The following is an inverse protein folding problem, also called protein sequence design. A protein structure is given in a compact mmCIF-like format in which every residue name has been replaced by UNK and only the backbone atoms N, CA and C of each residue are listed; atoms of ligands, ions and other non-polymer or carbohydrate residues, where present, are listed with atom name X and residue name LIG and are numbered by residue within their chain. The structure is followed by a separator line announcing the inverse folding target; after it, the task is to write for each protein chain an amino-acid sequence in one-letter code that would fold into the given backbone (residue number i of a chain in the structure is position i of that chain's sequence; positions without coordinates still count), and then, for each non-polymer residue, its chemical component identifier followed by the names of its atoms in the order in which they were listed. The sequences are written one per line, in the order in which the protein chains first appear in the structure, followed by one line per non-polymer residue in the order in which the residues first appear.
data_IF_946409359245
#
_entry.id   IF_946409359245
#
_cell.length_a   1.000
_cell.length_b   1.000
_cell.length_c   1.000
_cell.angle_alpha   90.00
_cell.angle_beta   90.00
_cell.angle_gamma   90.00
#
_symmetry.space_group_name_H-M   'P 1'
#
loop_
_entity.id
_entity.type
_entity.pdbx_description
1 polymer ?
#
# COMPACT_ATOMS: atom_id res chain seq x y z
N UNK A 1 55.04 -92.44 -46.99
CA UNK A 1 53.80 -91.54 -47.42
C UNK A 1 53.26 -90.88 -46.18
N UNK A 2 52.87 -89.37 -45.78
CA UNK A 2 51.90 -89.37 -44.98
C UNK A 2 51.94 -87.94 -44.18
N UNK A 3 52.01 -86.78 -45.35
CA UNK A 3 51.78 -85.51 -44.99
C UNK A 3 50.37 -85.44 -43.89
N UNK A 4 50.44 -84.53 -43.03
CA UNK A 4 49.35 -83.60 -42.70
C UNK A 4 49.21 -83.73 -41.55
N UNK A 5 48.97 -82.13 -41.33
CA UNK A 5 47.88 -81.52 -40.01
C UNK A 5 48.87 -80.11 -39.75
N UNK A 6 48.84 -79.32 -39.82
CA UNK A 6 49.15 -77.76 -39.81
C UNK A 6 48.12 -76.74 -40.38
N UNK A 7 47.32 -77.22 -39.51
CA UNK A 7 45.84 -76.20 -40.05
C UNK A 7 44.83 -76.05 -39.00
N UNK A 8 45.53 -75.51 -37.87
CA UNK A 8 44.41 -74.74 -36.45
C UNK A 8 45.51 -73.44 -36.24
N UNK A 9 44.81 -72.37 -35.95
CA UNK A 9 45.71 -71.23 -34.77
C UNK A 9 45.69 -70.18 -36.19
N UNK A 10 45.05 -69.57 -37.04
CA UNK A 10 45.20 -67.96 -37.59
C UNK A 10 43.86 -67.71 -37.84
N UNK A 11 42.94 -67.74 -37.03
CA UNK A 11 41.17 -66.81 -37.38
C UNK A 11 41.29 -66.01 -35.39
N UNK A 12 42.29 -66.16 -34.57
CA UNK A 12 41.67 -65.45 -33.61
C UNK A 12 42.47 -63.66 -33.11
N UNK A 13 43.11 -63.29 -33.96
CA UNK A 13 43.87 -62.02 -33.78
C UNK A 13 42.94 -60.80 -34.08
N UNK A 14 42.60 -60.89 -35.38
CA UNK A 14 41.74 -60.42 -36.10
C UNK A 14 40.49 -60.03 -36.06
N UNK A 15 39.90 -60.66 -35.22
CA UNK A 15 38.35 -60.61 -34.21
C UNK A 15 39.17 -59.56 -33.26
N UNK A 16 40.21 -59.85 -32.56
CA UNK A 16 40.51 -58.89 -31.21
C UNK A 16 40.91 -57.62 -31.51
N UNK A 17 41.78 -57.27 -32.75
CA UNK A 17 41.54 -56.03 -32.90
C UNK A 17 40.61 -55.49 -33.25
N UNK A 18 39.47 -56.15 -33.58
CA UNK A 18 38.30 -54.85 -34.02
C UNK A 18 37.05 -54.74 -33.00
N UNK A 19 37.44 -55.53 -31.93
CA UNK A 19 36.75 -55.70 -30.66
C UNK A 19 37.07 -54.26 -29.59
N UNK A 20 38.67 -54.11 -29.87
CA UNK A 20 39.64 -53.54 -28.93
C UNK A 20 39.34 -51.93 -29.77
N UNK A 21 38.42 -51.54 -31.16
CA UNK A 21 38.47 -50.23 -31.44
C UNK A 21 36.82 -50.18 -31.11
N UNK A 22 36.44 -51.22 -31.46
CA UNK A 22 35.13 -50.87 -30.64
C UNK A 22 34.64 -50.19 -28.72
N UNK A 23 35.34 -50.56 -28.60
CA UNK A 23 35.17 -50.15 -27.26
C UNK A 23 35.23 -48.10 -26.89
N UNK A 24 36.70 -47.78 -27.37
CA UNK A 24 36.79 -46.30 -27.52
C UNK A 24 35.48 -45.45 -28.16
N UNK A 25 35.12 -46.31 -29.46
CA UNK A 25 33.44 -45.62 -30.03
C UNK A 25 32.89 -45.35 -29.12
N UNK A 26 32.08 -46.43 -28.47
CA UNK A 26 31.11 -46.36 -27.71
C UNK A 26 31.08 -45.74 -26.15
N UNK A 27 32.45 -45.51 -26.03
CA UNK A 27 32.85 -44.90 -25.10
C UNK A 27 32.95 -42.93 -25.00
N UNK A 28 33.25 -42.58 -26.54
CA UNK A 28 33.24 -41.05 -26.88
C UNK A 28 31.77 -41.15 -27.12
N UNK A 29 30.60 -41.72 -27.64
CA UNK A 29 29.38 -41.84 -28.29
C UNK A 29 28.90 -41.42 -26.75
N UNK A 30 28.76 -42.55 -25.87
CA UNK A 30 28.12 -41.83 -24.15
C UNK A 30 28.45 -40.32 -23.63
N UNK A 31 30.19 -40.36 -23.73
CA UNK A 31 30.57 -38.87 -23.54
C UNK A 31 29.58 -37.85 -24.22
N UNK A 32 29.58 -38.18 -25.45
CA UNK A 32 28.75 -36.85 -26.24
C UNK A 32 27.36 -36.53 -25.57
N UNK A 33 26.74 -38.11 -25.54
CA UNK A 33 25.20 -37.84 -25.54
C UNK A 33 24.95 -37.68 -23.99
N UNK A 34 26.06 -37.93 -22.82
CA UNK A 34 25.96 -37.08 -21.56
C UNK A 34 26.60 -35.74 -21.66
N UNK A 35 26.80 -35.44 -22.31
CA UNK A 35 27.29 -34.01 -22.64
C UNK A 35 26.00 -32.91 -23.13
N UNK A 36 25.48 -33.96 -24.15
CA UNK A 36 24.14 -33.21 -24.84
C UNK A 36 23.14 -33.06 -23.93
N UNK A 37 23.01 -34.23 -22.93
CA UNK A 37 21.91 -33.97 -21.89
C UNK A 37 21.89 -32.87 -20.65
N UNK A 38 23.22 -32.75 -20.46
CA UNK A 38 23.93 -31.98 -19.45
C UNK A 38 23.56 -30.51 -19.86
N UNK A 39 24.01 -30.55 -21.01
CA UNK A 39 24.01 -29.12 -22.18
C UNK A 39 22.32 -28.76 -22.24
N UNK A 40 21.46 -29.67 -22.36
CA UNK A 40 19.87 -29.17 -22.24
C UNK A 40 19.09 -28.95 -21.40
N UNK A 41 19.98 -29.87 -19.83
CA UNK A 41 19.43 -29.42 -18.89
C UNK A 41 19.98 -27.84 -18.29
N UNK A 42 21.00 -27.27 -18.62
CA UNK A 42 21.56 -26.00 -18.34
C UNK A 42 20.18 -24.97 -19.25
N UNK A 43 20.45 -25.47 -20.72
CA UNK A 43 20.08 -24.30 -21.36
C UNK A 43 18.72 -24.43 -20.30
N UNK A 44 17.93 -25.14 -20.10
CA UNK A 44 16.17 -24.90 -19.65
C UNK A 44 16.50 -24.19 -18.17
N UNK A 45 17.62 -24.49 -17.83
CA UNK A 45 17.68 -23.74 -16.48
C UNK A 45 17.77 -22.31 -16.29
N UNK A 46 19.07 -22.09 -17.87
CA UNK A 46 19.13 -20.49 -18.04
C UNK A 46 17.66 -19.79 -18.09
N UNK A 47 17.08 -20.46 -19.29
CA UNK A 47 15.64 -20.17 -19.98
C UNK A 47 14.71 -19.88 -18.64
N UNK A 48 14.71 -20.62 -17.72
CA UNK A 48 13.27 -20.75 -16.44
C UNK A 48 14.59 -19.61 -15.51
N UNK A 49 15.58 -19.41 -15.29
CA UNK A 49 15.97 -18.26 -14.74
C UNK A 49 15.47 -16.13 -15.31
N UNK A 50 15.66 -16.57 -16.94
CA UNK A 50 15.35 -15.36 -17.35
C UNK A 50 14.32 -15.03 -17.54
N UNK A 51 13.33 -16.18 -17.27
CA UNK A 51 11.99 -15.77 -17.46
C UNK A 51 11.47 -15.21 -15.93
N UNK A 52 11.87 -15.96 -14.73
CA UNK A 52 11.88 -15.68 -13.50
C UNK A 52 12.11 -13.90 -13.69
N UNK A 53 13.50 -13.54 -14.08
CA UNK A 53 14.09 -12.51 -13.88
C UNK A 53 13.28 -10.98 -14.90
N UNK A 54 12.68 -11.52 -15.78
CA UNK A 54 11.67 -10.87 -16.74
C UNK A 54 10.38 -10.90 -15.83
N UNK A 55 9.79 -11.86 -15.04
CA UNK A 55 8.55 -11.39 -14.27
C UNK A 55 8.87 -10.54 -13.08
N UNK A 56 10.38 -10.89 -12.37
CA UNK A 56 10.83 -9.87 -11.36
C UNK A 56 10.91 -8.64 -11.84
N UNK A 57 11.55 -8.27 -13.04
CA UNK A 57 11.62 -7.08 -13.53
C UNK A 57 10.38 -6.49 -13.85
N UNK A 58 9.47 -7.60 -14.75
CA UNK A 58 8.09 -6.37 -15.04
C UNK A 58 7.37 -6.17 -13.59
N UNK A 59 7.86 -7.19 -12.80
CA UNK A 59 6.94 -6.58 -11.24
C UNK A 59 7.54 -5.34 -10.47
N UNK A 60 8.76 -5.17 -10.81
CA UNK A 60 9.24 -4.02 -10.40
C UNK A 60 9.62 -3.07 -11.27
N UNK A 61 9.23 -3.10 -12.56
CA UNK A 61 8.89 -2.03 -13.25
C UNK A 61 7.08 -1.28 -13.77
N UNK A 62 6.32 -2.49 -12.75
CA UNK A 62 5.10 -1.94 -12.38
C UNK A 62 5.24 -0.81 -11.34
N UNK A 63 6.39 -0.01 -11.31
CA UNK A 63 6.12 1.34 -10.65
C UNK A 63 4.75 1.67 -10.76
N UNK A 64 3.70 2.15 -10.03
CA UNK A 64 2.84 2.94 -10.12
C UNK A 64 2.38 4.02 -11.51
N UNK A 65 1.82 3.24 -12.38
CA UNK A 65 1.25 4.32 -13.24
C UNK A 65 0.97 5.67 -12.54
N UNK A 66 1.46 6.92 -13.58
CA UNK A 66 2.08 8.20 -12.30
C UNK A 66 0.90 9.03 -11.92
N UNK A 67 1.14 8.86 -10.48
CA UNK A 67 0.35 9.95 -9.64
C UNK A 67 1.03 11.04 -9.96
N UNK A 68 1.63 11.72 -10.49
CA UNK A 68 1.68 12.42 -11.87
C UNK A 68 0.64 13.76 -11.51
N UNK A 69 0.45 14.45 -10.55
CA UNK A 69 -0.82 15.62 -10.54
C UNK A 69 -1.33 15.82 -9.27
N UNK A 70 -1.39 14.53 -8.87
CA UNK A 70 -2.42 14.14 -7.48
C UNK A 70 -1.71 14.40 -6.27
N UNK A 71 -0.37 14.00 -5.81
CA UNK A 71 0.63 14.31 -5.00
C UNK A 71 0.46 16.02 -4.54
N UNK A 72 0.19 15.73 -3.14
CA UNK A 72 -0.12 17.48 -2.51
C UNK A 72 -0.72 17.26 -2.04
N UNK A 73 -0.95 18.35 -1.15
CA UNK A 73 -2.54 18.61 -0.15
C UNK A 73 -3.73 19.46 -1.16
N UNK A 74 -4.62 18.68 -0.39
CA UNK A 74 -6.23 19.24 -1.37
C UNK A 74 -7.35 19.69 -0.31
N UNK A 75 -8.00 20.58 -0.63
CA UNK A 75 -9.16 20.78 0.34
C UNK A 75 -10.40 20.62 -0.67
N UNK A 76 -11.06 19.87 0.42
CA UNK A 76 -12.40 19.33 -0.24
C UNK A 76 -13.53 21.14 -0.37
N UNK A 77 -14.14 20.93 -1.61
CA UNK A 77 -14.89 21.78 -1.87
C UNK A 77 -15.82 21.87 -0.50
N UNK A 78 -16.96 22.88 -0.38
CA UNK A 78 -18.29 22.43 0.66
C UNK A 78 -19.30 21.75 0.45
N UNK A 79 -19.29 21.99 -1.05
CA UNK A 79 -19.86 20.32 -1.37
C UNK A 79 -19.73 18.91 -0.52
N UNK A 80 -18.49 18.82 -0.54
CA UNK A 80 -18.47 17.56 0.29
C UNK A 80 -18.54 17.32 1.29
N UNK A 81 -17.94 18.92 2.02
CA UNK A 81 -18.01 18.94 3.38
C UNK A 81 -19.82 19.03 4.27
N UNK A 82 -20.23 19.35 3.27
CA UNK A 82 -22.06 19.83 3.71
C UNK A 82 -22.92 18.19 4.10
N UNK A 83 -21.91 16.92 2.83
CA UNK A 83 -22.33 15.80 3.18
C UNK A 83 -22.03 15.09 4.25
N UNK A 84 -21.35 16.01 4.95
CA UNK A 84 -20.53 15.21 6.28
C UNK A 84 -22.04 15.58 7.66
N UNK A 85 -22.75 15.16 7.94
CA UNK A 85 -23.70 15.64 8.91
C UNK A 85 -22.90 15.03 9.81
N UNK A 86 -21.54 16.27 10.71
CA UNK A 86 -20.85 15.72 12.14
C UNK A 86 -21.40 16.79 13.31
N UNK A 87 -22.87 17.34 13.00
CA UNK A 87 -23.17 18.07 14.10
C UNK A 87 -22.13 19.65 14.53
N UNK A 88 -21.14 20.00 13.65
CA UNK A 88 -20.13 21.22 13.37
C UNK A 88 -21.05 22.58 12.55
N UNK A 89 -20.98 23.29 13.12
CA UNK A 89 -21.19 24.58 12.59
C UNK A 89 -20.26 24.87 11.01
N UNK A 90 -19.08 24.94 11.00
CA UNK A 90 -18.28 25.09 10.39
C UNK A 90 -17.48 23.51 9.97
N UNK A 91 -17.35 23.22 9.25
CA UNK A 91 -16.88 21.70 8.56
C UNK A 91 -15.14 22.25 7.74
N UNK A 92 -14.62 21.17 7.40
CA UNK A 92 -13.42 21.38 6.38
C UNK A 92 -12.40 20.36 6.56
N UNK A 93 -12.79 19.76 4.97
CA UNK A 93 -11.77 18.31 4.98
C UNK A 93 -10.62 18.66 4.05
N UNK A 94 -9.54 17.40 4.42
CA UNK A 94 -8.50 17.89 3.17
C UNK A 94 -7.94 16.29 3.64
N UNK A 95 -7.23 16.59 2.13
CA UNK A 95 -6.45 15.22 1.87
C UNK A 95 -5.04 15.31 0.96
N UNK A 96 -3.91 14.64 1.99
CA UNK A 96 -2.72 14.58 1.53
C UNK A 96 -2.47 13.66 0.86
N UNK A 97 -1.64 13.68 -0.35
CA UNK A 97 -1.29 12.49 -0.91
C UNK A 97 0.16 12.64 -1.09
N UNK A 98 0.45 11.30 -0.91
CA UNK A 98 2.13 11.28 -0.90
C UNK A 98 3.09 10.00 -1.91
N UNK A 99 3.95 10.50 -2.42
CA UNK A 99 4.80 9.75 -3.67
C UNK A 99 4.79 8.43 -3.16
N UNK A 100 4.99 7.71 -2.13
CA UNK A 100 5.01 6.46 -1.59
C UNK A 100 4.06 5.39 -1.27
N UNK A 101 2.73 6.69 -2.05
CA UNK A 101 1.30 5.98 -1.75
C UNK A 101 0.56 6.13 -0.53
N UNK A 102 0.51 7.11 0.18
CA UNK A 102 0.39 6.83 1.91
C UNK A 102 -0.44 8.28 1.64
N UNK A 103 -1.78 8.22 1.68
CA UNK A 103 -2.88 8.68 2.01
C UNK A 103 -3.19 9.30 3.72
N UNK A 104 -3.65 10.50 3.83
CA UNK A 104 -3.72 11.20 5.00
C UNK A 104 -4.90 12.04 4.78
N UNK A 105 -6.52 11.97 5.52
CA UNK A 105 -7.16 12.35 5.46
C UNK A 105 -7.56 13.00 6.73
N UNK A 106 -7.72 14.90 6.97
CA UNK A 106 -7.95 15.83 8.37
C UNK A 106 -9.58 16.04 7.97
N UNK A 107 -10.30 16.19 8.52
CA UNK A 107 -11.57 16.44 9.40
C UNK A 107 -11.18 17.49 10.36
N UNK A 108 -11.71 18.76 10.21
CA UNK A 108 -11.81 19.59 11.24
C UNK A 108 -13.38 20.06 11.45
N UNK A 109 -13.94 19.82 12.35
CA UNK A 109 -14.91 20.62 12.44
C UNK A 109 -15.03 21.57 13.74
N UNK A 110 -15.26 22.93 13.87
CA UNK A 110 -15.45 23.84 14.59
C UNK A 110 -17.22 24.37 14.93
N UNK A 111 -17.01 24.49 16.45
CA UNK A 111 -18.68 25.14 16.58
C UNK A 111 -18.34 26.05 17.76
N UNK A 112 -19.34 27.36 17.62
CA UNK A 112 -19.36 28.19 18.55
C UNK A 112 -20.40 27.55 19.93
N UNK A 113 -19.80 27.40 21.28
CA UNK A 113 -20.71 27.21 22.28
C UNK A 113 -21.45 28.87 22.56
N UNK A 114 -22.82 28.84 22.29
CA UNK A 114 -23.61 29.85 22.80
C UNK A 114 -23.94 29.35 24.35
N UNK A 115 -23.06 29.97 25.03
CA UNK A 115 -24.00 29.82 26.47
C UNK A 115 -24.67 30.77 26.52
N UNK A 116 -26.10 30.49 26.95
CA UNK A 116 -27.58 31.05 27.54
C UNK A 116 -27.19 32.22 28.27
N UNK A 117 -27.23 33.43 28.25
CA UNK A 117 -28.11 34.33 29.36
C UNK A 117 -27.46 34.68 30.49
N UNK A 118 -26.50 33.76 31.33
CA UNK A 118 -25.73 33.82 32.26
C UNK A 118 -24.35 33.58 33.01
N UNK A 119 -23.58 33.92 31.64
CA UNK A 119 -21.46 33.17 32.36
C UNK A 119 -20.65 34.30 31.57
N UNK A 120 -20.01 34.81 32.08
CA UNK A 120 -19.19 35.75 31.41
C UNK A 120 -18.35 35.48 30.46
N UNK A 121 -18.03 36.18 29.89
CA UNK A 121 -17.04 36.17 28.66
C UNK A 121 -16.06 35.54 28.18
N UNK A 122 -16.31 34.36 28.25
CA UNK A 122 -15.50 32.85 27.62
C UNK A 122 -15.89 32.20 26.06
N UNK A 123 -15.24 32.62 25.21
CA UNK A 123 -15.77 32.23 23.75
C UNK A 123 -15.52 30.76 23.87
N UNK A 124 -16.01 29.87 24.73
CA UNK A 124 -15.49 28.41 24.18
C UNK A 124 -15.97 27.69 22.57
N UNK A 125 -14.71 27.97 22.34
CA UNK A 125 -14.72 27.15 20.62
C UNK A 125 -14.99 25.72 20.76
N UNK A 126 -15.39 24.57 20.62
CA UNK A 126 -15.19 23.88 20.30
C UNK A 126 -14.33 22.73 18.81
N UNK A 127 -13.54 22.27 18.98
CA UNK A 127 -12.57 21.65 17.58
C UNK A 127 -12.70 20.28 17.82
N UNK A 128 -13.13 19.90 16.88
CA UNK A 128 -13.04 18.24 16.55
C UNK A 128 -11.92 18.02 15.38
N UNK A 129 -11.29 17.06 15.62
CA UNK A 129 -9.94 16.65 14.55
C UNK A 129 -10.40 15.06 14.33
N UNK A 130 -10.66 14.58 12.83
CA UNK A 130 -10.48 13.58 12.36
C UNK A 130 -9.24 13.31 11.69
N UNK A 131 -8.29 12.19 11.84
CA UNK A 131 -7.36 11.67 11.55
C UNK A 131 -7.75 10.48 10.81
N UNK A 132 -7.53 10.29 9.15
CA UNK A 132 -7.53 8.88 8.36
C UNK A 132 -6.66 8.71 7.72
N UNK A 133 -5.79 7.90 7.86
CA UNK A 133 -4.59 7.14 7.74
C UNK A 133 -4.65 6.00 6.81
N UNK A 134 -4.10 6.03 5.69
CA UNK A 134 -4.46 5.16 4.26
C UNK A 134 -3.33 4.74 3.57
N UNK A 135 -3.89 3.76 2.70
CA UNK A 135 -2.96 3.87 1.21
C UNK A 135 -3.75 4.18 0.16
N UNK A 136 -3.26 4.56 -0.75
CA UNK A 136 -4.16 4.88 -2.59
C UNK A 136 -2.87 4.20 -3.59
N UNK A 137 -3.24 3.88 -4.54
CA UNK A 137 -3.21 3.42 -5.66
C UNK A 137 -3.32 4.26 -7.15
N UNK A 138 -2.23 4.04 -7.78
CA UNK A 138 -3.34 4.87 -9.48
C UNK A 138 -2.79 3.56 -10.26
N UNK A 139 -4.03 3.66 -11.12
CA UNK A 139 -3.49 2.74 -11.88
C UNK A 139 -4.50 2.77 -13.30
N UNK A 140 -3.61 3.15 -14.44
CA UNK A 140 -4.97 3.61 -15.50
C UNK A 140 -5.84 4.51 -15.68
N UNK A 141 -5.06 6.03 -14.70
CA UNK A 141 -6.31 6.57 -14.38
C UNK A 141 -7.55 6.52 -13.93
N UNK A 142 -7.31 5.54 -12.75
CA UNK A 142 -8.22 5.62 -11.84
C UNK A 142 -7.23 5.10 -10.39
N UNK A 143 -8.24 5.50 -9.15
CA UNK A 143 -7.26 5.68 -7.76
C UNK A 143 -8.31 4.56 -7.07
N UNK A 144 -7.61 3.86 -6.38
CA UNK A 144 -8.35 3.25 -5.06
C UNK A 144 -7.70 3.30 -4.07
N UNK A 145 -8.31 3.52 -3.13
CA UNK A 145 -7.88 3.29 -1.12
C UNK A 145 -7.93 2.81 -0.36
N UNK A 146 -7.09 2.26 -0.08
CA UNK A 146 -7.41 0.89 1.38
C UNK A 146 -7.01 1.74 2.80
N UNK A 147 -8.56 2.00 3.83
CA UNK A 147 -8.05 2.59 5.37
C UNK A 147 -8.67 1.74 6.23
N UNK A 148 -7.51 1.25 6.67
CA UNK A 148 -7.81 0.24 7.87
C UNK A 148 -8.69 0.94 8.87
N UNK A 149 -9.55 -0.18 9.85
CA UNK A 149 -9.83 0.77 11.14
C UNK A 149 -9.40 1.28 12.08
N UNK A 150 -7.77 0.61 12.27
CA UNK A 150 -6.63 0.90 13.11
C UNK A 150 -6.19 2.94 12.71
N UNK A 151 -6.20 2.78 11.17
CA UNK A 151 -5.82 4.04 10.55
C UNK A 151 -6.65 5.36 10.76
N UNK A 152 -7.96 5.02 12.06
CA UNK A 152 -9.13 6.07 11.92
C UNK A 152 -8.95 6.70 13.66
N UNK A 153 -8.17 8.15 13.03
CA UNK A 153 -7.50 8.26 14.80
C UNK A 153 -8.63 9.58 15.10
N UNK A 154 -9.66 9.63 16.22
CA UNK A 154 -10.30 10.56 16.53
C UNK A 154 -10.15 11.55 17.81
N UNK A 155 -10.08 13.04 17.47
CA UNK A 155 -9.75 13.70 18.97
C UNK A 155 -11.09 15.00 19.00
N UNK A 156 -11.64 14.86 20.28
CA UNK A 156 -12.50 16.24 20.34
C UNK A 156 -11.48 16.61 21.42
N UNK A 157 -11.47 18.24 21.09
CA UNK A 157 -11.04 19.04 21.97
C UNK A 157 -11.64 19.85 22.04
N UNK A 158 -12.34 20.48 23.03
CA UNK A 158 -12.89 21.82 24.22
C UNK A 158 -11.67 22.56 24.43
N UNK A 159 -12.08 23.58 23.57
CA UNK A 159 -10.85 24.57 24.05
C UNK A 159 -11.23 25.51 24.80
N UNK A 160 -10.38 25.03 26.12
CA UNK A 160 -10.07 26.17 27.02
C UNK A 160 -8.90 26.70 26.86
N UNK A 161 -8.79 28.05 26.15
CA UNK A 161 -8.08 28.86 26.38
C UNK A 161 -7.31 28.91 27.71
N UNK A 162 -6.83 28.05 27.71
CA UNK A 162 -5.61 28.16 29.42
C UNK A 162 -4.89 28.98 28.87
N UNK A 163 -4.47 30.11 28.76
CA UNK A 163 -3.53 31.14 29.26
C UNK A 163 -2.43 30.51 30.57
N UNK A 164 -1.98 29.48 30.21
CA UNK A 164 -0.64 29.47 30.85
C UNK A 164 0.36 30.10 31.46
N UNK A 165 -0.26 31.00 32.54
CA UNK A 165 0.76 31.78 33.24
C UNK A 165 0.09 31.72 34.88
N UNK A 166 0.37 30.79 35.14
CA UNK A 166 0.59 30.79 36.82
C UNK A 166 1.12 29.24 37.23
N UNK A 167 1.87 29.48 37.71
CA UNK A 167 2.21 27.98 38.83
C UNK A 167 1.71 27.34 39.67
N UNK A 168 1.23 26.02 39.55
CA UNK A 168 0.17 25.82 40.85
C UNK A 168 -1.31 25.39 40.49
N UNK A 169 -1.91 24.28 40.14
CA UNK A 169 -3.34 24.01 40.02
C UNK A 169 -3.94 23.99 41.28
N UNK A 170 -5.20 24.64 41.93
CA UNK A 170 -5.97 24.22 43.25
C UNK A 170 -6.41 23.05 42.71
N UNK A 171 -6.47 22.15 44.30
CA UNK A 171 -6.51 20.76 44.23
C UNK A 171 -8.23 20.31 43.51
N UNK A 172 -8.95 21.37 43.09
CA UNK A 172 -10.83 21.15 42.65
C UNK A 172 -9.78 20.90 41.20
N UNK A 173 -8.96 21.28 40.32
CA UNK A 173 -8.82 20.96 39.03
C UNK A 173 -8.67 19.74 38.48
N UNK A 174 -7.91 18.74 39.44
CA UNK A 174 -7.70 17.52 38.59
C UNK A 174 -8.88 17.07 38.48
N UNK A 175 -10.20 16.90 39.09
CA UNK A 175 -11.47 16.43 38.98
C UNK A 175 -12.33 16.99 37.61
N UNK A 176 -12.21 18.42 37.32
CA UNK A 176 -12.64 18.81 35.93
C UNK A 176 -12.06 18.25 34.68
N UNK A 177 -10.63 18.46 35.49
CA UNK A 177 -9.25 17.49 34.28
C UNK A 177 -9.95 16.07 34.01
N UNK A 178 -10.31 15.43 35.17
CA UNK A 178 -10.70 14.31 34.56
C UNK A 178 -12.19 13.57 34.66
N UNK A 179 -13.22 14.92 34.48
CA UNK A 179 -14.06 15.00 33.59
C UNK A 179 -14.42 15.59 31.78
N UNK A 180 -13.61 16.04 32.00
CA UNK A 180 -13.42 16.53 30.54
C UNK A 180 -12.58 15.75 29.82
N UNK A 181 -11.43 14.71 30.23
CA UNK A 181 -10.94 13.59 29.78
C UNK A 181 -12.22 12.52 29.32
N UNK A 182 -12.80 12.24 30.16
CA UNK A 182 -13.56 11.62 30.39
C UNK A 182 -14.61 11.64 28.83
N UNK A 183 -15.34 12.90 28.44
CA UNK A 183 -16.25 13.28 27.95
C UNK A 183 -15.92 13.35 26.47
N UNK A 184 -14.55 13.82 26.18
CA UNK A 184 -13.60 14.18 25.10
C UNK A 184 -13.47 12.48 24.78
N UNK A 185 -13.15 11.49 25.39
CA UNK A 185 -12.98 10.57 25.14
C UNK A 185 -14.35 9.66 24.56
N UNK A 186 -15.67 9.58 25.49
CA UNK A 186 -16.83 9.40 25.19
C UNK A 186 -17.31 9.62 23.80
N UNK A 187 -17.25 10.68 23.60
CA UNK A 187 -17.84 11.69 22.59
C UNK A 187 -16.42 11.79 21.02
N UNK A 188 -15.05 11.58 21.29
CA UNK A 188 -14.35 10.52 20.30
C UNK A 188 -15.09 9.35 19.82
N UNK A 189 -15.41 8.72 20.84
CA UNK A 189 -16.28 7.04 20.27
C UNK A 189 -17.13 7.20 19.74
N UNK A 190 -17.92 8.17 19.92
CA UNK A 190 -19.65 8.53 19.06
C UNK A 190 -18.97 9.09 17.76
N UNK A 191 -18.08 9.89 17.50
CA UNK A 191 -17.54 10.13 16.16
C UNK A 191 -17.17 9.60 15.00
N UNK A 192 -16.05 8.23 16.02
CA UNK A 192 -15.52 6.95 15.74
C UNK A 192 -16.16 6.66 14.69
N UNK A 193 -17.76 6.03 15.91
CA UNK A 193 -18.56 5.08 14.97
C UNK A 193 -19.45 5.94 13.98
N UNK A 194 -19.91 7.67 13.84
CA UNK A 194 -20.55 8.06 13.12
C UNK A 194 -19.88 7.78 11.54
N UNK A 195 -18.58 8.19 11.53
CA UNK A 195 -17.27 7.90 10.36
C UNK A 195 -17.48 7.08 10.05
N UNK A 196 -17.61 5.64 10.71
CA UNK A 196 -18.21 4.14 9.53
C UNK A 196 -18.74 4.62 8.27
N UNK A 197 -19.91 6.01 8.91
CA UNK A 197 -20.98 6.02 7.59
C UNK A 197 -20.45 7.16 6.37
N UNK A 198 -19.54 7.64 6.93
CA UNK A 198 -19.04 8.23 5.58
C UNK A 198 -17.42 7.54 4.75
N UNK A 199 -16.88 6.22 4.97
CA UNK A 199 -16.92 5.68 4.22
C UNK A 199 -16.31 6.29 2.44
N UNK A 200 -17.59 6.51 1.78
CA UNK A 200 -17.29 7.41 0.72
C UNK A 200 -15.91 8.62 0.42
N UNK A 201 -15.67 9.18 1.49
CA UNK A 201 -14.36 9.97 1.55
C UNK A 201 -13.30 9.14 0.85
N UNK A 202 -12.73 8.03 1.52
CA UNK A 202 -11.86 7.08 1.74
C UNK A 202 -11.90 5.84 0.87
N UNK A 203 -12.74 5.29 0.94
CA UNK A 203 -13.04 3.91 -0.01
C UNK A 203 -13.28 4.06 -0.93
N UNK A 204 -12.45 3.78 -1.87
CA UNK A 204 -12.18 4.35 -3.20
C UNK A 204 -11.92 3.07 -4.08
N UNK A 205 -12.70 2.21 -4.87
CA UNK A 205 -12.68 1.05 -5.78
C UNK A 205 -12.30 1.40 -7.19
N UNK A 206 -11.21 1.54 -7.54
CA UNK A 206 -11.06 2.07 -8.92
C UNK A 206 -12.47 3.16 -9.54
N UNK A 207 -12.09 4.02 -8.80
CA UNK A 207 -12.54 5.35 -8.91
C UNK A 207 -12.10 5.87 -10.06
N UNK A 208 -12.62 6.66 -10.89
CA UNK A 208 -11.53 7.62 -12.12
C UNK A 208 -11.09 8.68 -11.55
N UNK A 209 -10.33 9.42 -11.91
CA UNK A 209 -9.98 10.77 -11.33
C UNK A 209 -9.61 10.99 -12.51
N UNK A 210 -9.25 12.95 -11.65
CA UNK A 210 -8.92 14.12 -12.72
C UNK A 210 -8.27 15.01 -11.88
N UNK A 211 -7.49 15.40 -12.37
CA UNK A 211 -6.67 16.44 -12.26
C UNK A 211 -6.68 17.85 -13.20
N UNK A 212 -7.06 18.99 -12.97
CA UNK A 212 -7.11 20.17 -13.88
C UNK A 212 -6.56 21.17 -13.30
N UNK A 213 -5.40 21.58 -13.11
CA UNK A 213 -4.45 22.65 -12.54
C UNK A 213 -4.65 22.62 -10.98
N UNK A 214 -5.62 23.19 -10.28
CA UNK A 214 -5.47 23.07 -9.03
C UNK A 214 -7.16 22.29 -8.60
N UNK A 215 -7.87 21.58 -9.85
CA UNK A 215 -9.14 21.06 -8.83
C UNK A 215 -8.43 19.42 -8.84
N UNK A 216 -8.97 18.94 -7.85
CA UNK A 216 -8.90 17.42 -7.96
C UNK A 216 -10.69 16.80 -7.86
N UNK A 217 -10.42 16.08 -8.85
CA UNK A 217 -11.87 15.41 -9.11
C UNK A 217 -11.76 13.35 -8.93
N UNK A 218 -12.15 13.12 -7.88
CA UNK A 218 -12.71 11.51 -7.98
C UNK A 218 -13.96 10.97 -7.54
N UNK A 219 -14.37 10.04 -8.62
CA UNK A 219 -15.81 9.54 -9.14
C UNK A 219 -16.27 10.80 -9.51
N UNK A 220 -17.62 10.80 -8.56
CA UNK A 220 -18.47 12.03 -9.31
C UNK A 220 -19.06 12.37 -7.63
N UNK A 221 -18.15 12.49 -6.84
CA UNK A 221 -18.83 13.00 -5.70
C UNK A 221 -17.74 13.58 -4.90
N UNK A 222 -16.27 13.68 -5.60
CA UNK A 222 -15.26 14.29 -4.65
C UNK A 222 -14.60 14.99 -5.50
N UNK A 223 -14.96 16.73 -5.11
CA UNK A 223 -13.83 17.38 -6.10
C UNK A 223 -13.43 18.29 -4.57
N UNK A 224 -11.80 18.28 -4.87
CA UNK A 224 -10.79 19.09 -4.25
C UNK A 224 -10.44 20.23 -4.98
N UNK A 225 -9.55 21.25 -4.07
CA UNK A 225 -9.14 22.70 -5.06
C UNK A 225 -7.65 22.64 -4.42
N UNK A 226 -6.46 22.75 -4.79
CA UNK A 226 -4.82 23.06 -4.47
C UNK A 226 -5.39 24.66 -3.65
#
# INVERSE_FOLDING_TARGET
MGKNSKKTIMVSSKNQELENFRIPSLLIMRIVENFRIIFNQFLEYHLMLTRILLLAICFCLQMPCEAKGIVGRWHCTKEVTEQVEMGYEKLSCSYKFKKNGKLIIKIEGETAISHGLYSSHFNHQRRGYIYIKGKYTICDGKISSIVKNEGVETYAVESQDYHWKTETPPSESVSEISREESYGMARSRILRKRLLDYHFLWDWDEEPYTVTGKELKIGERLVCER
#
